data_IF_254445394616
#
_entry.id   IF_254445394616
#
_cell.length_a   1.000
_cell.length_b   1.000
_cell.length_c   1.000
_cell.angle_alpha   90.00
_cell.angle_beta   90.00
_cell.angle_gamma   90.00
#
_symmetry.space_group_name_H-M   'P 1'
#
loop_
_entity.id
_entity.type
_entity.pdbx_description
1 polymer ?
#
# COMPACT_ATOMS: atom_id res chain seq x y z
N UNK A 1 -4.05 -15.51 -13.52
CA UNK A 1 -4.27 -14.57 -12.79
C UNK A 1 -3.63 -13.62 -12.77
N UNK A 2 -4.18 -12.54 -13.36
CA UNK A 2 -3.23 -11.18 -13.14
C UNK A 2 -2.96 -10.66 -11.65
N UNK A 3 -1.85 -10.87 -11.64
CA UNK A 3 -1.20 -10.39 -10.14
C UNK A 3 -1.09 -8.75 -10.29
N UNK A 4 -1.72 -8.30 -9.16
CA UNK A 4 -2.05 -6.83 -9.26
C UNK A 4 -0.25 -6.85 -8.55
N UNK A 5 0.40 -5.47 -9.15
CA UNK A 5 1.78 -5.24 -8.38
C UNK A 5 1.26 -4.27 -7.61
N UNK A 6 2.41 -3.84 -6.64
CA UNK A 6 1.89 -3.05 -5.45
C UNK A 6 1.41 -1.56 -5.58
N UNK A 7 1.80 -1.07 -7.07
CA UNK A 7 1.36 0.15 -7.13
C UNK A 7 -0.45 0.06 -7.16
N UNK A 8 -0.71 -0.98 -8.23
CA UNK A 8 -2.19 -1.25 -7.80
C UNK A 8 -2.84 -1.66 -6.90
N UNK A 9 -2.17 -2.21 -5.96
CA UNK A 9 -2.71 -2.78 -5.08
C UNK A 9 -2.89 -1.80 -3.62
N UNK A 10 -2.41 -0.26 -3.87
CA UNK A 10 -2.00 0.19 -3.11
C UNK A 10 -3.02 1.39 -3.31
N UNK A 11 -3.25 1.76 -4.58
CA UNK A 11 -4.23 2.22 -5.02
C UNK A 11 -5.80 1.84 -4.88
N UNK A 12 -6.19 0.24 -4.77
CA UNK A 12 -7.25 -0.34 -4.96
C UNK A 12 -7.69 -0.47 -3.27
N UNK A 13 -6.76 -0.48 -2.24
CA UNK A 13 -7.11 -0.85 -1.12
C UNK A 13 -7.81 0.45 -0.87
N UNK A 14 -6.50 2.03 -1.36
CA UNK A 14 -7.00 3.26 -0.27
C UNK A 14 -8.70 3.56 -1.11
N UNK A 15 -8.91 3.15 -1.97
CA UNK A 15 -10.19 4.09 -3.32
C UNK A 15 -10.95 2.70 -2.12
N UNK A 16 -11.21 1.42 -2.47
CA UNK A 16 -12.42 1.08 -1.50
C UNK A 16 -12.86 1.32 -0.18
N UNK A 17 -11.52 1.66 0.51
CA UNK A 17 -11.71 2.69 1.76
C UNK A 17 -11.99 3.81 2.03
N UNK A 18 -11.93 4.37 1.12
CA UNK A 18 -12.39 6.35 0.71
C UNK A 18 -11.28 6.86 1.66
N UNK A 19 -9.41 6.37 1.95
CA UNK A 19 -8.82 6.99 2.56
C UNK A 19 -8.08 8.01 1.55
N UNK A 20 -7.75 9.20 1.77
CA UNK A 20 -7.37 10.27 1.23
C UNK A 20 -5.74 10.31 1.54
N UNK A 21 -4.93 10.36 0.10
CA UNK A 21 -3.49 10.18 0.38
C UNK A 21 -2.81 10.66 1.25
N UNK A 22 -3.04 11.92 1.44
CA UNK A 22 -2.47 12.77 2.87
C UNK A 22 -2.43 12.19 3.94
N UNK A 23 -3.86 11.52 4.44
CA UNK A 23 -3.91 10.91 5.88
C UNK A 23 -3.52 9.78 5.90
N UNK A 24 -2.78 9.11 4.74
CA UNK A 24 -2.09 8.07 4.71
C UNK A 24 -1.00 8.05 5.16
N UNK A 25 -0.25 8.79 4.27
CA UNK A 25 0.97 9.48 4.02
C UNK A 25 1.59 10.25 5.71
N UNK A 26 0.59 10.85 6.32
CA UNK A 26 0.67 11.35 7.44
C UNK A 26 0.30 10.60 8.48
N UNK A 27 -0.06 9.15 8.51
CA UNK A 27 -0.41 8.27 9.48
C UNK A 27 1.32 7.53 9.64
N UNK A 28 1.67 7.52 8.23
CA UNK A 28 3.16 6.42 8.41
C UNK A 28 4.00 7.44 8.94
N UNK A 29 4.10 8.51 8.70
CA UNK A 29 5.67 9.55 8.93
C UNK A 29 5.81 9.91 7.34
N UNK A 30 5.20 9.59 6.34
CA UNK A 30 5.58 9.65 4.88
C UNK A 30 5.24 11.22 4.55
N UNK A 31 6.34 11.65 3.54
CA UNK A 31 5.52 12.65 2.86
C UNK A 31 4.09 12.11 1.42
N UNK A 32 3.84 13.44 1.24
CA UNK A 32 2.66 12.62 0.30
C UNK A 32 3.31 12.34 -0.89
N UNK A 33 4.06 13.19 -1.26
CA UNK A 33 4.84 12.85 -2.70
C UNK A 33 5.72 11.92 -2.63
N UNK A 34 6.09 11.06 -1.44
CA UNK A 34 6.68 9.75 -2.27
C UNK A 34 5.71 8.93 -1.93
N UNK A 35 4.40 8.99 -1.30
CA UNK A 35 2.88 8.04 -1.59
C UNK A 35 2.45 7.85 -3.03
N UNK A 36 3.11 9.51 -3.24
CA UNK A 36 2.25 9.69 -4.84
C UNK A 36 2.56 9.19 -5.76
N UNK A 37 4.30 8.54 -5.78
CA UNK A 37 5.27 8.02 -6.11
C UNK A 37 5.29 6.17 -6.40
N UNK A 38 4.71 6.07 -5.23
CA UNK A 38 4.05 4.68 -4.91
C UNK A 38 3.39 4.17 -5.76
N UNK A 39 2.02 4.86 -5.74
CA UNK A 39 0.73 4.68 -6.59
C UNK A 39 1.25 5.07 -8.31
N UNK A 40 2.13 5.66 -8.16
CA UNK A 40 2.40 5.84 -9.76
C UNK A 40 3.65 4.73 -10.24
N UNK A 41 4.20 3.84 -9.75
CA UNK A 41 5.15 3.01 -9.51
C UNK A 41 6.14 3.41 -10.03
N UNK A 42 6.76 4.91 -9.80
CA UNK A 42 7.43 5.28 -9.84
C UNK A 42 8.99 5.13 -8.90
N UNK A 43 8.14 4.65 -7.76
CA UNK A 43 9.40 4.52 -6.69
C UNK A 43 8.88 2.93 -6.02
N UNK A 44 9.67 2.15 -5.41
CA UNK A 44 9.02 1.32 -4.33
C UNK A 44 9.50 1.87 -2.99
N UNK A 45 8.80 1.60 -2.21
CA UNK A 45 8.88 1.81 -0.50
C UNK A 45 10.11 0.70 -0.28
N UNK A 46 10.48 1.54 1.30
CA UNK A 46 11.70 0.83 1.55
C UNK A 46 10.79 -0.46 2.81
N UNK A 47 11.52 -1.53 3.01
CA UNK A 47 11.27 -2.32 4.20
C UNK A 47 10.06 -1.99 5.03
N UNK A 48 10.95 -0.89 5.97
CA UNK A 48 10.01 -0.33 7.18
C UNK A 48 8.48 0.43 6.42
N UNK A 49 9.02 0.95 5.20
CA UNK A 49 7.66 1.69 4.91
C UNK A 49 6.38 0.90 4.39
N UNK A 50 6.78 -0.29 3.82
CA UNK A 50 5.89 -1.22 3.39
C UNK A 50 5.11 -2.11 4.75
N UNK A 51 6.26 -2.22 6.02
CA UNK A 51 5.41 -2.74 6.73
C UNK A 51 4.71 -2.06 7.53
N UNK A 52 4.80 -0.51 7.32
CA UNK A 52 3.67 0.56 8.08
C UNK A 52 2.66 0.48 7.61
N UNK A 53 2.51 0.81 5.94
CA UNK A 53 1.62 0.83 5.07
C UNK A 53 0.98 -1.01 5.04
N UNK A 54 1.42 -1.91 5.29
CA UNK A 54 0.45 -3.02 5.62
C UNK A 54 -0.05 -3.23 6.72
N UNK A 55 0.67 -2.75 7.80
CA UNK A 55 -0.13 -2.55 9.53
C UNK A 55 -1.46 -1.38 9.66
N UNK A 56 -0.99 -0.42 8.66
CA UNK A 56 -2.36 0.74 8.58
C UNK A 56 -3.39 0.42 7.54
N UNK A 57 -3.07 -0.64 6.64
CA UNK A 57 -4.24 -1.40 6.15
C UNK A 57 -4.69 -2.18 6.87
N UNK A 58 -4.05 -3.13 7.33
CA UNK A 58 -4.38 -3.96 8.18
C UNK A 58 -4.53 -5.73 7.04
N UNK A 59 -3.54 -5.64 6.76
CA UNK A 59 -3.49 -6.44 5.46
C UNK A 59 -2.11 -7.24 5.40
N UNK A 60 -2.23 -8.40 5.14
CA UNK A 60 -0.70 -9.30 4.47
C UNK A 60 0.25 -8.59 3.91
N UNK A 61 1.24 -8.96 3.89
CA UNK A 61 2.54 -8.51 2.54
C UNK A 61 2.23 -9.61 1.34
N UNK A 62 1.90 -10.44 1.72
CA UNK A 62 1.21 -11.35 0.78
C UNK A 62 0.63 -10.94 -0.63
N UNK A 63 -0.86 -10.60 0.27
CA UNK A 63 -1.71 -9.61 -0.31
C UNK A 63 -1.50 -8.62 -1.08
N UNK A 64 -0.76 -7.55 -0.45
CA UNK A 64 -0.24 -6.23 -0.61
C UNK A 64 0.91 -6.37 -1.76
N UNK A 65 1.61 -7.06 -1.83
CA UNK A 65 2.67 -7.34 -3.01
C UNK A 65 2.08 -8.56 -4.19
N UNK A 66 1.27 -8.50 -3.85
CA UNK A 66 0.39 -9.57 -5.30
C UNK A 66 0.70 -11.01 -4.96
N UNK A 67 0.93 -11.43 -4.39
CA UNK A 67 1.24 -13.20 -4.15
C UNK A 67 0.10 -13.50 -3.57
N UNK A 68 -1.20 -13.15 -2.96
CA UNK A 68 -1.90 -13.26 -2.66
C UNK A 68 -3.24 -12.29 -2.99
N UNK A 69 -4.83 -13.08 -3.23
CA UNK A 69 -5.94 -11.83 -3.11
C UNK A 69 -6.67 -12.46 -1.63
N UNK A 70 -5.82 -13.51 -0.81
CA UNK A 70 -6.44 -13.21 0.25
C UNK A 70 -5.57 -12.25 1.32
N UNK A 71 -6.72 -10.55 2.15
CA UNK A 71 -6.14 -10.25 2.75
C UNK A 71 -5.80 -10.36 4.11
N UNK A 72 -6.13 -11.51 4.51
CA UNK A 72 -6.00 -11.83 6.01
C UNK A 72 -4.30 -11.98 6.49
N UNK A 73 -4.11 -11.30 7.45
CA UNK A 73 -2.92 -11.07 8.30
C UNK A 73 -2.66 -11.92 9.40
N UNK A 74 -1.80 -12.68 9.06
CA UNK A 74 -1.30 -13.89 9.89
C UNK A 74 -0.30 -13.68 10.52
#
# INVERSE_FOLDING_TARGET
MNFSNFSERIIQIKNDRNLLQKDIANAIELSIRNYQRYEKGEQQPTLPVLLKLADYFDVSLDYFLGRSDDPTRY
#
